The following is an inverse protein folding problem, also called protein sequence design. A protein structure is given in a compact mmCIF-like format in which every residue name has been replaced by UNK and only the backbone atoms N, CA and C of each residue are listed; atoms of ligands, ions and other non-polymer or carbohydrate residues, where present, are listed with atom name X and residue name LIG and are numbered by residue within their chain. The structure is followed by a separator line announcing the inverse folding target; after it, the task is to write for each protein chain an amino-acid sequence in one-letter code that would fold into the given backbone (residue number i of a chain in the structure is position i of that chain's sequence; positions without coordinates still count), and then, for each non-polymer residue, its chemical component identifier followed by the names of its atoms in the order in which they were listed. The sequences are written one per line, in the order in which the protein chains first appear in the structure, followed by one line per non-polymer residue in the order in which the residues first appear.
data_IF_472280073098
#
_entry.id   IF_472280073098
#
_cell.length_a   1.000
_cell.length_b   1.000
_cell.length_c   1.000
_cell.angle_alpha   90.00
_cell.angle_beta   90.00
_cell.angle_gamma   90.00
#
_symmetry.space_group_name_H-M   'P 1'
#
loop_
_entity.id
_entity.type
_entity.pdbx_description
1 polymer ?
#
# COMPACT_ATOMS: atom_id res chain seq x y z
N UNK A 1 -25.57 -9.42 -28.50
CA UNK A 1 -23.22 -9.79 -28.14
C UNK A 1 -23.07 -10.91 -28.53
N UNK A 2 -21.85 -11.29 -29.43
CA UNK A 2 -21.61 -12.25 -29.60
C UNK A 2 -20.95 -13.26 -28.62
N UNK A 3 -21.75 -14.19 -27.63
CA UNK A 3 -20.91 -15.08 -26.95
C UNK A 3 -20.15 -15.97 -27.90
N UNK A 4 -18.48 -15.42 -27.67
CA UNK A 4 -17.54 -16.20 -28.44
C UNK A 4 -17.61 -17.61 -28.12
N UNK A 5 -17.64 -18.34 -28.84
CA UNK A 5 -17.25 -19.48 -28.98
C UNK A 5 -16.42 -20.43 -27.85
N UNK A 6 -16.46 -20.40 -26.75
CA UNK A 6 -15.40 -21.13 -25.78
C UNK A 6 -14.90 -22.27 -25.84
N UNK A 7 -13.90 -22.28 -26.95
CA UNK A 7 -12.93 -23.57 -27.37
C UNK A 7 -12.40 -23.86 -25.87
N UNK A 8 -12.80 -25.39 -25.74
CA UNK A 8 -12.66 -25.90 -24.22
C UNK A 8 -11.26 -26.52 -24.07
N UNK A 9 -10.89 -26.83 -25.46
CA UNK A 9 -9.71 -27.50 -25.75
C UNK A 9 -8.33 -26.61 -25.66
N UNK A 10 -8.38 -25.26 -26.00
CA UNK A 10 -7.55 -23.96 -25.60
C UNK A 10 -6.89 -24.03 -24.43
N UNK A 11 -5.40 -23.56 -24.84
CA UNK A 11 -4.50 -23.53 -23.65
C UNK A 11 -4.68 -22.80 -22.20
N UNK A 12 -5.45 -21.79 -23.12
CA UNK A 12 -6.19 -20.53 -22.02
C UNK A 12 -7.34 -20.65 -20.92
N UNK A 13 -8.09 -21.67 -21.67
CA UNK A 13 -9.32 -22.75 -21.28
C UNK A 13 -8.86 -23.89 -19.97
N UNK A 14 -8.14 -24.49 -20.42
CA UNK A 14 -7.38 -25.64 -19.63
C UNK A 14 -6.97 -24.69 -18.48
N UNK A 15 -6.09 -23.80 -18.56
CA UNK A 15 -5.21 -23.14 -17.44
C UNK A 15 -6.46 -22.33 -16.30
N UNK A 16 -7.02 -21.52 -17.18
CA UNK A 16 -8.37 -21.14 -16.38
C UNK A 16 -9.68 -22.23 -15.50
N UNK A 17 -9.38 -23.55 -15.85
CA UNK A 17 -10.05 -24.77 -14.55
C UNK A 17 -9.20 -25.19 -13.93
N UNK A 18 -7.79 -24.82 -14.07
CA UNK A 18 -7.08 -25.69 -13.48
C UNK A 18 -6.65 -25.33 -12.18
N UNK A 19 -6.93 -27.11 -11.43
CA UNK A 19 -7.62 -27.25 -10.11
C UNK A 19 -6.25 -26.49 -9.34
N UNK A 20 -4.57 -25.97 -9.50
CA UNK A 20 -4.15 -25.71 -8.52
C UNK A 20 -4.51 -23.87 -9.01
N UNK A 21 -4.52 -23.39 -10.20
CA UNK A 21 -5.25 -22.06 -10.24
C UNK A 21 -6.29 -21.71 -9.56
N UNK A 22 -7.14 -22.27 -9.38
CA UNK A 22 -8.46 -22.19 -8.68
C UNK A 22 -8.20 -22.34 -7.33
N UNK A 23 -7.53 -23.24 -6.97
CA UNK A 23 -7.16 -23.35 -5.53
C UNK A 23 -6.36 -22.26 -5.11
N UNK A 24 -5.57 -21.27 -5.72
CA UNK A 24 -4.53 -20.07 -5.50
C UNK A 24 -5.56 -19.23 -5.38
N UNK A 25 -6.39 -18.70 -6.14
CA UNK A 25 -7.61 -17.87 -6.54
C UNK A 25 -8.59 -17.98 -5.10
N UNK A 26 -8.47 -19.60 -4.64
CA UNK A 26 -9.33 -19.26 -3.37
C UNK A 26 -8.44 -18.79 -2.32
N UNK A 27 -7.19 -19.09 -1.56
CA UNK A 27 -6.36 -19.07 -1.40
C UNK A 27 -6.15 -17.30 -0.99
N UNK A 28 -5.88 -16.65 -2.24
CA UNK A 28 -5.90 -15.23 -2.28
C UNK A 28 -7.26 -14.57 -1.62
N UNK A 29 -8.21 -15.20 -2.19
CA UNK A 29 -9.78 -14.16 -1.37
C UNK A 29 -9.59 -14.57 0.22
N UNK A 30 -9.31 -15.38 0.93
CA UNK A 30 -9.19 -16.03 2.07
C UNK A 30 -8.00 -15.36 2.98
N UNK A 31 -7.09 -15.10 2.24
CA UNK A 31 -6.08 -14.28 2.93
C UNK A 31 -5.48 -13.25 1.78
N UNK A 32 -6.78 -12.26 0.93
CA UNK A 32 -6.31 -10.94 0.58
C UNK A 32 -5.52 -10.28 1.04
N UNK A 33 -5.21 -9.69 2.37
CA UNK A 33 -4.52 -8.56 3.02
C UNK A 33 -3.27 -8.49 2.95
N UNK A 34 -2.74 -10.25 3.43
CA UNK A 34 -1.83 -10.91 3.69
C UNK A 34 -0.71 -11.13 2.17
N UNK A 35 -1.59 -11.53 1.31
CA UNK A 35 -1.18 -11.78 0.14
C UNK A 35 -0.80 -10.42 -0.64
N UNK A 36 -1.41 -9.78 -0.32
CA UNK A 36 -0.90 -7.95 -1.53
C UNK A 36 0.19 -7.46 -0.73
N UNK A 37 -0.26 -7.48 0.62
CA UNK A 37 1.43 -7.42 1.86
C UNK A 37 2.48 -7.69 1.24
N UNK A 38 2.58 -9.04 1.55
CA UNK A 38 3.77 -9.71 0.89
C UNK A 38 3.94 -9.46 -0.64
N UNK A 39 3.06 -9.50 -1.65
CA UNK A 39 3.11 -9.35 -2.90
C UNK A 39 3.96 -7.73 -2.60
N UNK A 40 3.50 -6.94 -2.13
CA UNK A 40 4.19 -5.50 -2.17
C UNK A 40 5.40 -5.67 -1.33
N UNK A 41 6.17 -6.03 -0.41
CA UNK A 41 6.89 -6.56 0.53
C UNK A 41 7.99 -7.41 -0.89
N UNK A 42 7.84 -8.14 -1.56
CA UNK A 42 8.84 -8.65 -2.52
C UNK A 42 8.91 -7.88 -3.83
N UNK A 43 8.21 -7.42 -4.12
CA UNK A 43 7.93 -6.41 -5.24
C UNK A 43 8.80 -5.48 -4.93
N UNK A 44 8.63 -4.47 -3.69
CA UNK A 44 9.57 -3.90 -3.48
C UNK A 44 10.95 -3.95 -2.81
N UNK A 45 10.99 -5.18 -2.39
CA UNK A 45 12.39 -6.03 -2.43
C UNK A 45 13.67 -6.19 -3.41
N UNK A 46 12.97 -6.52 -4.65
CA UNK A 46 13.65 -7.37 -5.68
C UNK A 46 12.85 -6.66 -6.65
N UNK A 47 11.64 -6.22 -7.19
CA UNK A 47 11.61 -5.68 -8.84
C UNK A 47 11.79 -3.90 -9.11
N UNK A 48 11.28 -3.38 -7.58
CA UNK A 48 11.46 -1.90 -7.38
C UNK A 48 13.45 -1.47 -7.89
N UNK A 49 14.63 -2.47 -6.85
CA UNK A 49 15.45 -2.46 -6.97
C UNK A 49 16.28 -2.78 -8.23
N UNK A 50 15.70 -3.66 -8.96
CA UNK A 50 15.99 -4.10 -9.96
C UNK A 50 15.96 -3.12 -11.44
N UNK A 51 14.40 -2.29 -11.13
CA UNK A 51 14.39 -1.38 -12.16
C UNK A 51 15.20 -0.22 -12.02
N UNK A 52 15.11 -0.24 -10.72
CA UNK A 52 15.87 1.83 -10.35
C UNK A 52 17.34 1.70 -10.85
N UNK A 53 17.95 0.19 -10.62
CA UNK A 53 19.09 -0.16 -10.89
C UNK A 53 19.51 -0.02 -12.86
N UNK A 54 18.43 -0.64 -13.05
CA UNK A 54 18.01 -0.78 -15.24
C UNK A 54 17.86 1.02 -15.49
N UNK A 55 17.86 1.91 -14.59
CA UNK A 55 17.46 3.36 -15.30
C UNK A 55 19.06 3.72 -15.83
N UNK A 56 18.27 4.14 -17.02
CA UNK A 56 19.72 4.80 -17.79
C UNK A 56 19.80 5.99 -17.48
N UNK A 57 21.47 6.47 -17.58
CA UNK A 57 21.66 8.07 -17.27
C UNK A 57 21.57 8.88 -16.03
N UNK A 58 21.53 7.97 -15.15
CA UNK A 58 21.30 8.37 -13.69
C UNK A 58 22.79 7.64 -13.09
N UNK A 59 23.03 8.62 -11.92
CA UNK A 59 24.66 8.14 -11.20
C UNK A 59 24.04 6.53 -10.66
N UNK A 60 25.21 5.86 -10.10
CA UNK A 60 24.92 4.74 -9.47
C UNK A 60 24.67 5.11 -8.05
N UNK A 61 25.23 5.95 -7.44
CA UNK A 61 25.01 5.56 -5.80
C UNK A 61 23.63 6.77 -5.94
N UNK A 62 23.12 7.56 -6.60
CA UNK A 62 21.53 8.19 -6.55
C UNK A 62 21.04 6.65 -6.94
N UNK A 63 21.12 5.49 -7.61
CA UNK A 63 20.34 4.48 -7.54
C UNK A 63 20.50 3.75 -6.71
N UNK A 64 21.41 3.42 -5.76
CA UNK A 64 21.80 2.80 -4.08
C UNK A 64 20.79 3.44 -3.65
N UNK A 65 20.79 4.90 -3.22
CA UNK A 65 19.99 5.60 -2.53
C UNK A 65 18.67 5.52 -2.71
N UNK A 66 17.63 5.70 -3.83
CA UNK A 66 16.71 4.85 -4.45
C UNK A 66 16.01 3.49 -4.11
N UNK A 67 17.07 2.68 -4.29
CA UNK A 67 17.10 1.28 -4.05
C UNK A 67 16.93 1.43 -2.52
N UNK A 68 17.74 1.74 -2.00
CA UNK A 68 17.63 1.56 0.20
C UNK A 68 16.42 1.65 0.43
N UNK A 69 15.90 3.12 0.01
CA UNK A 69 14.38 3.59 0.00
C UNK A 69 13.37 2.83 -0.32
N UNK A 70 13.66 1.93 -1.46
CA UNK A 70 12.17 1.12 -1.77
C UNK A 70 12.42 -0.12 -0.58
N UNK A 71 13.89 -1.00 -0.66
CA UNK A 71 13.94 -1.27 0.10
C UNK A 71 13.37 -1.48 1.83
N UNK A 72 13.79 -0.40 2.41
CA UNK A 72 13.66 0.06 3.42
C UNK A 72 12.02 0.44 4.15
N UNK A 73 11.04 0.92 3.03
CA UNK A 73 9.96 1.37 2.85
C UNK A 73 8.82 0.11 2.31
N UNK A 74 9.68 -1.43 2.04
CA UNK A 74 8.89 -2.25 1.75
C UNK A 74 8.84 -2.82 3.44
N UNK A 75 10.32 -2.68 4.20
CA UNK A 75 9.85 -3.60 5.38
C UNK A 75 9.55 -2.86 6.07
N UNK A 76 9.15 -1.75 6.25
CA UNK A 76 8.50 -0.98 7.40
C UNK A 76 6.99 -0.76 7.19
N UNK A 77 6.89 -0.88 5.40
CA UNK A 77 5.50 -1.05 5.10
C UNK A 77 4.99 -2.55 5.71
N UNK A 78 5.40 -3.31 5.51
CA UNK A 78 5.32 -5.02 6.17
C UNK A 78 5.05 -4.83 7.61
N UNK A 79 6.14 -4.45 8.20
CA UNK A 79 5.82 -4.17 9.80
C UNK A 79 5.18 -3.60 10.34
N UNK A 80 4.86 -2.42 9.80
CA UNK A 80 3.78 -1.50 10.38
C UNK A 80 2.03 -2.01 10.04
N UNK A 81 2.18 -2.92 8.87
CA UNK A 81 0.70 -3.31 8.48
C UNK A 81 0.52 -4.49 9.58
N UNK A 82 1.38 -5.44 9.74
CA UNK A 82 1.19 -6.37 10.70
C UNK A 82 1.08 -6.13 12.67
N UNK A 83 1.70 -4.66 12.60
CA UNK A 83 1.48 -4.50 13.62
C UNK A 83 0.39 -3.57 14.32
N UNK A 84 -0.32 -2.80 13.09
CA UNK A 84 -1.26 -1.79 13.53
C UNK A 84 -2.43 -2.30 12.53
N UNK A 85 -2.43 -2.46 11.38
CA UNK A 85 -3.61 -2.76 10.35
C UNK A 85 -4.40 -4.03 10.60
N UNK A 86 -3.53 -4.84 10.96
CA UNK A 86 -3.91 -6.47 10.90
C UNK A 86 -4.70 -6.32 12.20
N UNK A 87 -4.69 -5.93 13.71
CA UNK A 87 -4.89 -5.52 14.50
C UNK A 87 -6.45 -5.00 14.41
N UNK A 88 -6.28 -3.98 13.74
CA UNK A 88 -7.51 -3.08 13.55
C UNK A 88 -8.79 -3.62 12.67
N UNK A 89 -8.33 -4.21 11.61
CA UNK A 89 -9.05 -5.12 10.84
C UNK A 89 -10.04 -6.46 11.32
N UNK A 90 -8.95 -6.81 12.02
CA UNK A 90 -9.24 -8.41 13.22
C UNK A 90 -10.42 -7.82 14.01
N UNK A 91 -10.23 -6.55 14.74
CA UNK A 91 -10.93 -5.93 15.90
C UNK A 91 -12.27 -5.34 14.63
N UNK A 92 -12.18 -4.75 13.17
CA UNK A 92 -13.24 -4.55 13.04
C UNK A 92 -14.58 -6.30 12.73
N UNK A 93 -13.61 -7.23 11.77
CA UNK A 93 -13.76 -8.48 11.80
C UNK A 93 -14.96 -9.21 13.26
N UNK A 94 -14.41 -8.69 13.93
CA UNK A 94 -14.88 -9.51 15.26
C UNK A 94 -16.64 -8.59 15.28
N UNK A 95 -16.54 -7.44 15.66
CA UNK A 95 -17.53 -6.15 15.05
C UNK A 95 -18.40 -6.89 14.26
N UNK A 96 -18.35 -7.45 12.71
CA UNK A 96 -18.75 -7.49 11.87
C UNK A 96 -19.56 -9.14 12.37
N UNK A 97 -19.42 -9.36 12.66
CA UNK A 97 -19.61 -11.12 12.88
C UNK A 97 -20.29 -11.01 14.24
N UNK A 98 -20.69 -10.44 14.91
CA UNK A 98 -21.25 -10.22 16.35
C UNK A 98 -21.38 -9.18 16.89
N UNK A 99 -22.40 -8.02 16.14
CA UNK A 99 -22.25 -6.62 15.93
C UNK A 99 -23.11 -6.36 17.08
N UNK A 100 -24.35 -6.82 18.04
CA UNK A 100 -24.70 -6.79 19.28
C UNK A 100 -23.95 -7.35 20.29
N UNK A 101 -23.12 -7.58 20.13
CA UNK A 101 -21.40 -7.69 21.69
C UNK A 101 -21.05 -6.80 21.76
N UNK A 102 -20.77 -5.79 20.67
CA UNK A 102 -19.54 -4.34 20.40
C UNK A 102 -20.71 -3.28 20.23
N UNK A 103 -21.76 -3.32 19.82
CA UNK A 103 -22.35 -1.83 19.50
C UNK A 103 -23.76 -1.83 20.43
N UNK A 104 -23.83 -0.58 20.55
CA UNK A 104 -25.31 0.11 21.22
C UNK A 104 -26.15 0.06 20.61
N UNK A 105 -27.84 -0.42 20.87
CA UNK A 105 -28.86 -1.16 20.28
C UNK A 105 -29.38 0.63 19.20
N UNK A 106 -28.93 0.97 20.00
CA UNK A 106 -29.27 2.74 18.93
C UNK A 106 -28.05 2.76 17.44
N UNK A 107 -27.21 2.28 17.96
CA UNK A 107 -25.96 2.07 16.89
C UNK A 107 -26.77 1.12 15.54
N UNK A 108 -27.06 0.11 16.07
CA UNK A 108 -27.62 -0.68 15.05
C UNK A 108 -29.20 -0.57 14.53
N UNK A 109 -29.72 0.48 15.43
CA UNK A 109 -30.49 0.62 14.59
C UNK A 109 -30.49 2.18 13.84
N UNK A 110 -29.47 2.66 13.74
CA UNK A 110 -29.32 4.34 13.02
C UNK A 110 -28.37 3.66 11.82
N UNK A 111 -27.76 2.48 12.20
CA UNK A 111 -26.65 2.47 10.81
C UNK A 111 -27.51 1.07 10.08
N UNK A 112 -28.29 0.30 10.49
CA UNK A 112 -28.86 -0.75 9.63
C UNK A 112 -29.98 -0.03 8.44
N UNK A 113 -29.70 -1.24 7.18
CA UNK A 113 -30.15 -0.69 6.10
C UNK A 113 -31.42 -1.86 5.88
N UNK A 114 -32.78 -2.05 5.78
CA UNK A 114 -33.75 -3.14 5.95
C UNK A 114 -32.87 -4.35 4.92
N UNK A 115 -32.59 -4.26 3.41
CA UNK A 115 -32.38 -5.14 3.08
C UNK A 115 -31.22 -5.98 2.70
N UNK A 116 -29.79 -5.61 3.94
CA UNK A 116 -28.53 -5.66 3.93
C UNK A 116 -28.26 -6.13 5.52
N UNK A 117 -27.46 -7.03 5.15
CA UNK A 117 -26.72 -7.57 6.49
C UNK A 117 -25.94 -6.65 7.33
N UNK A 118 -25.67 -6.27 8.23
CA UNK A 118 -25.38 -5.17 9.18
C UNK A 118 -24.64 -4.45 8.68
N UNK A 119 -23.10 -5.53 8.21
CA UNK A 119 -21.71 -5.61 7.75
C UNK A 119 -21.93 -4.65 6.22
N UNK A 120 -22.48 -4.84 5.96
CA UNK A 120 -23.40 -4.14 3.91
C UNK A 120 -23.86 -3.05 4.19
N UNK A 121 -24.41 -2.25 5.62
CA UNK A 121 -24.80 -1.29 5.28
C UNK A 121 -23.77 -0.31 5.19
N UNK A 122 -24.12 0.81 3.79
CA UNK A 122 -23.45 1.50 3.31
C UNK A 122 -22.95 2.80 4.54
N UNK A 123 -23.50 3.48 5.33
CA UNK A 123 -22.76 4.33 6.93
C UNK A 123 -22.17 3.94 7.52
N UNK A 124 -22.34 2.19 7.92
CA UNK A 124 -21.22 1.11 8.51
C UNK A 124 -19.97 0.86 7.70
N UNK A 125 -20.24 0.62 6.55
CA UNK A 125 -19.40 0.34 5.78
C UNK A 125 -18.20 1.45 5.45
N UNK A 126 -18.51 2.44 5.19
CA UNK A 126 -18.15 3.66 5.34
C UNK A 126 -17.07 4.64 6.55
N UNK A 127 -17.40 4.12 7.76
CA UNK A 127 -17.03 4.12 9.05
C UNK A 127 -15.82 3.48 9.43
N UNK A 128 -15.59 2.47 9.06
CA UNK A 128 -14.96 1.25 8.95
C UNK A 128 -13.96 1.25 8.23
N UNK A 129 -14.16 1.49 6.71
CA UNK A 129 -13.36 1.91 5.85
C UNK A 129 -12.39 3.47 6.19
N UNK A 130 -12.92 4.21 6.96
CA UNK A 130 -12.02 5.25 7.50
C UNK A 130 -10.96 5.20 8.72
N UNK A 131 -11.89 4.20 9.47
CA UNK A 131 -11.21 3.38 10.19
C UNK A 131 -9.61 2.67 10.02
N UNK A 132 -10.02 1.55 8.63
CA UNK A 132 -9.27 1.14 8.01
C UNK A 132 -8.05 1.98 7.34
N UNK A 133 -8.92 2.88 6.31
CA UNK A 133 -7.45 3.65 6.16
C UNK A 133 -6.79 4.56 6.96
N UNK A 134 -7.32 5.45 7.74
CA UNK A 134 -6.86 6.03 8.80
C UNK A 134 -5.42 5.72 9.47
N UNK A 135 -5.37 4.21 9.24
CA UNK A 135 -4.31 3.66 10.09
C UNK A 135 -2.82 3.97 8.96
N UNK A 136 -3.38 4.11 7.42
CA UNK A 136 -2.54 4.76 6.85
C UNK A 136 -1.71 5.67 7.42
N UNK A 137 -3.04 6.88 7.37
CA UNK A 137 -2.76 8.32 7.83
C UNK A 137 -2.01 8.18 9.38
N UNK A 138 -2.28 7.34 10.25
CA UNK A 138 -1.45 7.65 11.72
C UNK A 138 -0.43 7.17 11.58
N UNK A 139 -0.10 6.36 11.18
CA UNK A 139 1.47 5.83 11.06
C UNK A 139 1.99 6.26 9.67
N UNK A 140 1.85 7.40 8.94
CA UNK A 140 2.92 7.88 7.77
C UNK A 140 4.06 8.64 8.16
N UNK A 141 3.76 9.30 9.03
CA UNK A 141 4.98 10.20 10.04
C UNK A 141 5.97 9.07 10.14
N UNK A 142 5.33 8.16 11.80
CA UNK A 142 6.18 7.14 12.37
C UNK A 142 7.05 5.80 10.98
N UNK A 143 6.17 5.96 10.10
CA UNK A 143 6.64 5.33 8.73
C UNK A 143 7.81 6.03 7.98
N UNK A 144 7.63 7.03 7.74
CA UNK A 144 8.84 7.80 7.25
C UNK A 144 9.84 8.17 8.33
N UNK A 145 9.58 7.80 9.35
CA UNK A 145 10.92 7.94 10.66
C UNK A 145 12.00 6.97 10.26
N UNK A 146 11.01 5.59 10.50
CA UNK A 146 11.79 4.47 10.44
C UNK A 146 12.58 3.96 9.17
N UNK A 147 11.75 4.63 8.22
CA UNK A 147 12.31 4.23 6.75
C UNK A 147 14.19 5.36 6.71
N UNK A 148 13.72 5.98 6.76
CA UNK A 148 14.84 6.86 6.61
C UNK A 148 16.15 6.35 7.37
N UNK A 149 15.58 6.18 8.69
CA UNK A 149 16.78 5.52 9.90
C UNK A 149 17.30 4.63 9.46
N UNK A 150 16.36 3.57 8.73
CA UNK A 150 16.79 2.22 7.97
C UNK A 150 17.75 2.39 6.88
N UNK A 151 17.40 3.66 6.13
CA UNK A 151 18.34 3.85 4.72
C UNK A 151 20.13 3.57 5.11
N UNK A 152 20.53 4.14 6.33
CA UNK A 152 21.88 3.79 6.40
C UNK A 152 22.58 2.30 6.03
N UNK A 153 21.64 2.02 7.52
CA UNK A 153 22.12 0.44 7.46
C UNK A 153 22.01 -0.30 6.60
N UNK A 154 21.01 -0.23 5.24
CA UNK A 154 20.90 -1.20 4.05
C UNK A 154 21.77 -0.77 2.99
N UNK A 155 22.16 0.73 3.25
CA UNK A 155 23.65 1.56 2.42
C UNK A 155 24.65 0.79 2.72
N UNK A 156 25.14 0.78 3.67
CA UNK A 156 26.14 -0.05 4.28
C UNK A 156 26.47 -1.50 4.13
N UNK A 157 24.96 -2.32 4.26
CA UNK A 157 25.54 -3.23 4.44
C UNK A 157 25.31 -4.24 2.71
N UNK A 158 24.70 -3.31 2.07
CA UNK A 158 24.23 -3.77 0.63
C UNK A 158 25.19 -3.36 -0.47
N UNK A 159 25.34 -1.48 -0.70
CA UNK A 159 25.69 -1.18 -1.72
C UNK A 159 27.26 -0.59 -1.33
N UNK A 160 27.59 -0.13 -0.44
CA UNK A 160 28.95 0.40 0.40
C UNK A 160 29.39 -0.48 1.11
N UNK A 161 30.22 -1.14 0.52
CA UNK A 161 31.66 -2.12 1.05
C UNK A 161 32.37 -1.36 1.99
N UNK A 162 32.23 -1.01 3.24
CA UNK A 162 33.79 0.10 4.02
C UNK A 162 34.32 -1.32 4.32
N UNK A 163 36.04 -1.23 3.36
CA UNK A 163 36.66 -1.83 4.67
C UNK A 163 36.16 -1.34 6.04
N UNK A 164 36.70 -2.36 7.43
CA UNK A 164 36.08 -2.10 8.44
C UNK A 164 37.15 -0.82 8.96
N UNK A 165 36.11 0.25 9.44
CA UNK A 165 36.82 1.50 10.05
C UNK A 165 36.07 1.04 11.86
N UNK A 166 36.43 1.06 12.23
CA UNK A 166 36.58 0.62 13.63
C UNK A 166 35.35 1.26 14.23
N UNK A 167 34.69 1.18 15.10
CA UNK A 167 33.43 1.07 15.54
C UNK A 167 33.73 2.27 16.67
N UNK A 168 32.61 3.72 16.53
CA UNK A 168 32.62 4.27 17.47
C UNK A 168 31.73 3.79 18.62
N UNK A 169 31.82 3.77 19.98
CA UNK A 169 31.44 2.89 20.99
C UNK A 169 29.89 3.80 21.08
N UNK A 170 29.10 3.12 20.79
CA UNK A 170 27.46 2.83 20.78
C UNK A 170 26.97 1.77 22.03
N UNK A 171 26.87 3.01 23.22
CA UNK A 171 26.21 2.26 24.42
C UNK A 171 25.16 1.43 23.61
N UNK A 172 25.60 0.28 24.00
CA UNK A 172 24.31 -1.04 23.49
C UNK A 172 23.20 -0.72 25.05
N UNK A 173 22.37 0.51 24.95
CA UNK A 173 21.30 -0.51 26.09
C UNK A 173 20.39 -1.10 25.12
N UNK A 174 20.33 -2.09 24.92
CA UNK A 174 19.54 -3.35 24.43
C UNK A 174 17.90 -2.60 25.14
N UNK A 175 17.31 -2.36 23.92
CA UNK A 175 15.97 -2.35 24.88
C UNK A 175 15.48 -3.89 25.03
N UNK A 176 15.47 -4.02 26.09
CA UNK A 176 14.74 -4.82 27.30
C UNK A 176 13.49 -5.18 26.33
N UNK A 177 13.73 -6.29 25.33
CA UNK A 177 12.43 -7.25 24.74
C UNK A 177 11.43 -7.75 26.30
N UNK A 178 11.30 -6.84 27.37
CA UNK A 178 10.12 -8.09 28.26
C UNK A 178 9.14 -6.79 28.61
N UNK A 179 8.03 -6.37 27.55
CA UNK A 179 6.88 -6.50 27.03
C UNK A 179 6.09 -6.87 26.26
N UNK A 180 5.89 -8.05 25.73
CA UNK A 180 4.98 -8.20 24.62
C UNK A 180 4.10 -7.24 24.50
N UNK A 181 3.63 -6.47 24.20
CA UNK A 181 2.46 -5.30 24.21
C UNK A 181 1.43 -6.75 24.06
N UNK A 182 0.28 -6.53 25.27
CA UNK A 182 -0.80 -7.79 24.76
C UNK A 182 -1.72 -6.38 24.62
N UNK A 183 -1.51 -6.44 23.24
CA UNK A 183 -2.36 -6.10 22.54
C UNK A 183 -3.44 -6.98 21.86
N UNK A 184 -4.43 -7.29 23.12
CA UNK A 184 -5.30 -8.16 23.49
C UNK A 184 -6.53 -7.43 22.29
N UNK A 185 -6.55 -8.35 21.04
CA UNK A 185 -7.81 -8.07 20.42
C UNK A 185 -9.10 -7.17 21.36
N UNK A 186 -9.46 -7.70 22.34
CA UNK A 186 -10.63 -6.70 23.00
C UNK A 186 -10.62 -5.46 23.05
N UNK A 187 -9.69 -5.04 23.40
CA UNK A 187 -9.39 -3.16 23.92
C UNK A 187 -9.25 -2.97 22.39
N UNK A 188 -8.94 -3.14 21.29
CA UNK A 188 -8.76 -2.29 20.62
C UNK A 188 -10.51 -2.72 19.74
N UNK A 189 -11.29 -3.55 19.64
CA UNK A 189 -12.29 -3.69 19.84
C UNK A 189 -13.49 -3.02 20.42
N UNK A 190 -13.17 -2.91 21.66
CA UNK A 190 -13.99 -1.90 22.47
C UNK A 190 -13.83 -0.34 22.39
N UNK A 191 -12.17 -0.09 21.59
CA UNK A 191 -11.77 1.45 21.38
C UNK A 191 -12.80 1.89 20.17
N UNK A 192 -12.78 0.95 19.25
CA UNK A 192 -13.38 0.89 17.94
C UNK A 192 -14.78 0.90 17.95
N UNK A 193 -15.49 -0.22 18.84
CA UNK A 193 -17.25 0.24 18.76
C UNK A 193 -17.49 1.40 19.68
N UNK A 194 -16.53 2.01 20.21
CA UNK A 194 -16.90 3.20 21.22
C UNK A 194 -16.61 4.95 19.91
N UNK A 195 -16.10 4.36 18.80
CA UNK A 195 -16.16 5.43 17.98
C UNK A 195 -17.16 5.00 16.85
N UNK A 196 -17.76 4.01 16.69
CA UNK A 196 -19.03 3.31 15.72
C UNK A 196 -20.24 3.97 16.90
N UNK A 197 -20.11 3.64 17.93
CA UNK A 197 -21.12 4.17 18.72
C UNK A 197 -21.39 5.91 18.89
N UNK A 198 -20.36 6.15 18.16
CA UNK A 198 -20.52 7.66 18.40
C UNK A 198 -21.32 8.28 17.15
N UNK A 199 -22.60 9.26 18.34
CA UNK A 199 -23.62 9.67 17.46
C UNK A 199 -23.00 10.70 16.20
N UNK A 200 -21.90 11.85 16.32
CA UNK A 200 -21.29 12.39 15.51
C UNK A 200 -20.72 11.72 14.11
N UNK A 201 -20.53 10.50 14.89
CA UNK A 201 -19.49 9.78 13.78
C UNK A 201 -20.62 9.40 12.50
N UNK A 202 -21.81 8.75 13.14
CA UNK A 202 -22.91 7.70 12.93
C UNK A 202 -23.53 9.30 11.54
N UNK A 203 -23.97 10.43 12.04
CA UNK A 203 -24.28 11.25 11.87
C UNK A 203 -23.48 11.72 10.24
N UNK A 204 -22.26 11.68 10.89
CA UNK A 204 -21.30 11.97 9.22
C UNK A 204 -21.42 11.02 8.37
N UNK A 205 -21.24 9.51 8.63
CA UNK A 205 -21.51 8.67 8.18
C UNK A 205 -22.53 8.59 7.27
N UNK A 206 -23.93 8.50 8.19
CA UNK A 206 -25.26 9.01 6.98
C UNK A 206 -25.51 9.54 6.33
N UNK A 207 -25.16 10.82 6.60
CA UNK A 207 -24.53 12.24 6.01
C UNK A 207 -24.26 11.63 4.58
N UNK A 208 -22.76 11.21 4.28
CA UNK A 208 -21.72 10.56 3.16
C UNK A 208 -21.74 9.34 2.81
N UNK A 209 -22.97 8.44 3.15
CA UNK A 209 -23.12 7.13 2.87
C UNK A 209 -22.60 6.68 1.24
N UNK A 210 -23.04 7.71 0.57
CA UNK A 210 -22.89 7.38 -0.95
C UNK A 210 -21.65 7.90 -1.35
N UNK A 211 -20.67 8.14 -0.96
CA UNK A 211 -19.46 9.11 -1.21
C UNK A 211 -18.12 7.85 -0.85
N UNK A 212 -18.59 6.79 -0.56
CA UNK A 212 -17.36 5.81 -0.12
C UNK A 212 -16.62 5.58 -0.33
N UNK A 213 -16.42 5.21 -1.99
CA UNK A 213 -15.28 5.48 -3.20
C UNK A 213 -14.69 6.98 -2.98
N UNK A 214 -15.28 8.07 -3.19
CA UNK A 214 -14.94 9.31 -2.92
C UNK A 214 -13.91 9.31 -2.03
N UNK A 215 -14.37 9.36 -0.80
CA UNK A 215 -13.79 9.36 0.91
C UNK A 215 -12.22 8.66 0.47
N UNK A 216 -12.18 7.19 0.29
CA UNK A 216 -11.42 6.09 0.44
C UNK A 216 -9.97 6.91 -0.63
N UNK A 217 -10.66 7.48 -1.68
CA UNK A 217 -9.73 8.03 -2.45
C UNK A 217 -8.62 9.10 -1.58
N UNK A 218 -9.75 10.35 -1.54
CA UNK A 218 -9.01 11.31 -0.65
C UNK A 218 -7.88 11.01 0.55
N UNK A 219 -8.89 10.23 1.22
CA UNK A 219 -7.94 9.54 2.02
C UNK A 219 -6.80 9.09 1.98
N UNK A 220 -6.41 8.18 0.76
CA UNK A 220 -5.31 7.38 0.44
C UNK A 220 -4.50 8.72 -0.25
N UNK A 221 -5.19 9.38 -0.71
CA UNK A 221 -4.16 10.63 -1.71
C UNK A 221 -3.90 11.14 -0.42
N UNK A 222 -4.01 11.83 0.55
CA UNK A 222 -4.09 12.72 1.31
C UNK A 222 -3.10 12.09 2.33
N UNK A 223 -3.15 10.38 2.88
CA UNK A 223 -2.06 9.92 3.50
C UNK A 223 -0.94 9.72 2.67
N UNK A 224 -0.83 9.46 0.99
CA UNK A 224 0.37 9.63 0.15
C UNK A 224 1.12 10.88 0.38
N UNK A 225 -0.03 11.87 0.20
CA UNK A 225 1.02 13.17 0.58
C UNK A 225 1.35 13.41 1.71
N UNK A 226 0.47 13.29 3.01
CA UNK A 226 1.66 13.45 4.12
C UNK A 226 2.83 12.61 4.17
N UNK A 227 2.61 10.78 4.05
CA UNK A 227 3.75 10.36 3.98
C UNK A 227 4.92 10.65 3.01
N UNK A 228 5.04 11.49 1.50
CA UNK A 228 5.94 11.97 0.76
C UNK A 228 6.50 13.07 1.68
N UNK A 229 5.44 13.93 2.06
CA UNK A 229 5.99 15.12 2.74
C UNK A 229 6.91 15.14 4.14
N UNK A 230 6.49 13.98 4.98
CA UNK A 230 7.58 13.46 6.15
C UNK A 230 8.41 12.73 5.51
N UNK A 231 8.40 12.59 4.74
CA UNK A 231 9.58 11.36 4.32
C UNK A 231 10.39 12.70 3.55
N UNK A 232 10.10 13.49 2.74
CA UNK A 232 11.28 14.48 2.31
C UNK A 232 11.71 15.49 3.40
N UNK A 233 10.65 15.84 4.71
CA UNK A 233 11.46 16.52 5.96
C UNK A 233 12.03 15.58 6.01
N UNK A 234 12.14 14.63 6.49
CA UNK A 234 12.93 13.41 7.14
C UNK A 234 14.11 13.04 6.34
N UNK A 235 14.34 13.11 4.96
CA UNK A 235 15.87 13.02 4.45
C UNK A 235 16.19 14.23 4.21
N UNK A 236 15.51 15.74 4.66
CA UNK A 236 16.73 16.73 4.43
C UNK A 236 17.40 16.59 5.39
N UNK A 237 16.77 16.42 7.12
CA UNK A 237 17.04 16.41 8.12
C UNK A 237 17.92 15.54 8.34
N UNK A 238 18.14 14.42 8.04
CA UNK A 238 19.15 12.86 8.19
C UNK A 238 20.37 13.51 7.79
N UNK A 239 21.38 12.81 9.28
CA UNK A 239 22.89 13.18 8.84
C UNK A 239 23.12 11.86 8.22
N UNK A 240 22.59 10.51 8.11
CA UNK A 240 22.65 9.75 7.56
C UNK A 240 22.69 9.40 6.10
N UNK A 241 22.31 10.11 5.26
CA UNK A 241 21.56 10.76 3.62
C UNK A 241 22.81 11.47 3.45
N UNK A 242 23.59 11.58 2.14
CA UNK A 242 25.14 12.15 2.07
C UNK A 242 23.95 13.68 1.33
N UNK A 243 24.40 14.92 1.63
CA UNK A 243 23.98 15.85 1.52
C UNK A 243 23.66 15.97 -0.49
N UNK A 244 24.47 16.06 -1.53
CA UNK A 244 24.56 15.66 -2.31
C UNK A 244 23.15 14.89 -3.41
N UNK A 245 23.06 14.00 -2.51
CA UNK A 245 21.87 13.25 -3.07
C UNK A 245 20.74 12.90 -2.34
N UNK A 246 20.43 13.99 -1.39
CA UNK A 246 19.39 14.38 -0.54
C UNK A 246 18.10 15.00 -1.42
N UNK A 247 18.13 16.07 -2.48
CA UNK A 247 17.89 16.63 -3.33
C UNK A 247 17.31 15.54 -4.30
N UNK A 248 17.83 14.90 -5.06
CA UNK A 248 17.58 13.54 -5.92
C UNK A 248 16.32 12.72 -5.49
N UNK A 249 16.83 12.39 -4.23
CA UNK A 249 16.25 11.34 -3.36
C UNK A 249 14.64 11.83 -3.12
N UNK A 250 14.36 12.97 -2.72
CA UNK A 250 13.29 14.09 -2.46
C UNK A 250 12.41 14.07 -3.01
N UNK A 251 13.69 14.59 -4.80
CA UNK A 251 12.53 14.81 -6.20
C UNK A 251 11.95 13.35 -6.44
N UNK A 252 12.79 12.19 -6.68
CA UNK A 252 12.40 10.91 -6.41
C UNK A 252 10.85 10.44 -6.03
N UNK A 253 10.76 11.05 -4.49
CA UNK A 253 9.63 10.29 -3.81
C UNK A 253 8.71 11.04 -4.14
N UNK A 254 9.27 12.66 -4.38
CA UNK A 254 7.79 12.99 -5.37
C UNK A 254 7.58 13.35 -6.46
N UNK A 255 7.88 12.84 -7.56
CA UNK A 255 7.48 12.14 -8.46
C UNK A 255 7.01 11.60 -8.70
N UNK A 256 7.45 10.51 -7.93
CA UNK A 256 6.59 8.86 -7.47
C UNK A 256 5.12 9.33 -6.99
N UNK A 257 5.08 10.12 -6.46
CA UNK A 257 3.59 10.29 -5.78
C UNK A 257 3.05 11.10 -6.55
N UNK A 258 3.11 11.88 -7.53
CA UNK A 258 2.56 13.06 -8.11
C UNK A 258 2.21 11.56 -9.54
N UNK A 259 2.77 10.96 -9.65
CA UNK A 259 2.41 9.93 -11.41
C UNK A 259 1.57 8.62 -10.26
N UNK A 260 1.81 8.33 -9.11
CA UNK A 260 0.56 7.39 -8.72
C UNK A 260 -0.69 8.41 -8.64
N UNK A 261 -0.90 9.48 -7.68
CA UNK A 261 -1.96 10.24 -7.93
C UNK A 261 -2.58 10.86 -9.31
N UNK A 262 -2.06 10.56 -10.29
CA UNK A 262 -2.43 11.61 -11.50
C UNK A 262 -2.62 10.15 -12.54
N UNK A 263 -1.56 9.34 -12.54
CA UNK A 263 -1.65 7.99 -13.35
C UNK A 263 -2.77 6.83 -12.79
N UNK A 264 -3.11 6.52 -11.45
CA UNK A 264 -3.67 6.22 -10.56
C UNK A 264 -5.08 5.53 -11.11
N UNK A 265 -5.70 6.74 -11.78
CA UNK A 265 -7.44 6.86 -12.58
C UNK A 265 -7.01 6.74 -13.57
N UNK A 266 -5.88 6.94 -14.52
CA UNK A 266 -5.58 6.56 -16.01
C UNK A 266 -5.30 4.78 -15.88
N UNK A 267 -4.96 4.47 -15.16
CA UNK A 267 -4.57 2.91 -14.76
C UNK A 267 -5.45 2.30 -14.86
N UNK A 268 -6.58 2.76 -14.16
CA UNK A 268 -7.99 2.12 -13.34
C UNK A 268 -8.98 1.99 -14.36
N UNK A 269 -8.79 3.09 -15.45
CA UNK A 269 -9.99 3.37 -16.22
C UNK A 269 -9.64 2.35 -17.34
N UNK A 270 -8.59 2.65 -17.73
CA UNK A 270 -7.96 1.66 -19.24
C UNK A 270 -7.79 -0.25 -18.91
N UNK A 271 -8.30 -0.68 -17.24
CA UNK A 271 -7.84 -2.02 -17.27
C UNK A 271 -9.21 -2.08 -17.18
N UNK A 272 -10.64 -1.68 -16.82
CA UNK A 272 -11.61 -2.18 -16.43
C UNK A 272 -12.36 -3.11 -16.85
N UNK A 273 -12.72 -2.09 -18.48
CA UNK A 273 -12.54 -2.70 -19.54
C UNK A 273 -12.55 -4.35 -19.87
N UNK A 274 -11.38 -4.22 -20.11
CA UNK A 274 -10.97 -5.88 -20.48
C UNK A 274 -10.59 -6.95 -19.39
N UNK A 275 -10.93 -6.14 -18.17
CA UNK A 275 -11.14 -7.08 -17.08
C UNK A 275 -12.70 -7.67 -16.74
N UNK A 276 -13.43 -6.73 -17.32
CA UNK A 276 -15.48 -7.19 -16.82
C UNK A 276 -15.00 -8.46 -18.13
N UNK A 277 -14.40 -8.00 -19.03
CA UNK A 277 -14.76 -9.07 -20.85
C UNK A 277 -14.17 -10.87 -20.18
N UNK A 278 -13.16 -10.97 -19.28
CA UNK A 278 -11.71 -11.63 -18.56
C UNK A 278 -13.10 -12.46 -17.59
N UNK A 279 -13.73 -11.35 -16.40
CA UNK A 279 -14.58 -12.59 -15.37
C UNK A 279 -15.32 -12.94 -15.96
N UNK A 280 -16.33 -12.13 -17.09
CA UNK A 280 -17.18 -12.87 -17.85
C UNK A 280 -16.62 -14.38 -18.47
N UNK A 281 -15.88 -14.26 -18.84
CA UNK A 281 -15.26 -15.43 -19.85
C UNK A 281 -14.88 -16.76 -18.50
N UNK A 282 -14.00 -16.21 -17.62
CA UNK A 282 -14.05 -16.63 -16.39
C UNK A 282 -14.83 -17.50 -15.76
N UNK A 283 -16.31 -16.69 -15.56
CA UNK A 283 -17.55 -17.21 -14.65
C UNK A 283 -18.09 -18.21 -15.59
N UNK A 284 -18.17 -17.85 -16.53
CA UNK A 284 -18.87 -19.08 -17.90
C UNK A 284 -17.99 -20.17 -18.09
N UNK A 285 -16.70 -20.35 -17.86
CA UNK A 285 -15.85 -21.60 -17.91
C UNK A 285 -16.01 -22.25 -16.58
N UNK A 286 -16.00 -21.93 -15.49
CA UNK A 286 -16.29 -22.30 -14.16
C UNK A 286 -17.84 -22.46 -13.84
N UNK A 287 -18.45 -22.00 -14.38
CA UNK A 287 -20.20 -21.81 -14.05
C UNK A 287 -20.55 -23.07 -12.94
N UNK A 288 -20.49 -24.24 -13.23
CA UNK A 288 -20.63 -25.74 -12.30
C UNK A 288 -19.76 -25.63 -10.99
N UNK A 289 -19.01 -24.68 -10.61
CA UNK A 289 -18.51 -24.89 -9.37
C UNK A 289 -18.68 -23.81 -8.22
N UNK A 290 -19.31 -24.55 -7.23
CA UNK A 290 -19.95 -23.80 -6.53
C UNK A 290 -19.13 -22.76 -5.06
N UNK A 291 -17.78 -22.58 -5.30
CA UNK A 291 -16.86 -21.90 -5.05
C UNK A 291 -16.58 -20.63 -5.94
N UNK A 292 -17.45 -20.33 -7.59
CA UNK A 292 -16.81 -19.34 -8.55
C UNK A 292 -16.64 -17.95 -7.44
N UNK A 293 -17.40 -17.63 -6.33
CA UNK A 293 -17.31 -16.38 -6.31
C UNK A 293 -16.43 -16.12 -5.50
N UNK A 294 -15.81 -17.35 -4.94
CA UNK A 294 -14.28 -17.15 -4.22
C UNK A 294 -12.80 -17.38 -5.45
N UNK A 295 -13.32 -17.42 -5.98
CA UNK A 295 -12.28 -17.39 -7.41
C UNK A 295 -12.38 -16.39 -7.90
N UNK A 296 -13.35 -15.44 -7.98
CA UNK A 296 -13.94 -14.35 -8.66
C UNK A 296 -13.15 -13.00 -7.65
N UNK A 297 -13.02 -13.32 -6.15
CA UNK A 297 -13.17 -12.57 -5.14
C UNK A 297 -11.70 -12.44 -5.78
N UNK A 298 -10.47 -13.78 -5.26
CA UNK A 298 -9.33 -14.10 -5.83
C UNK A 298 -8.88 -12.89 -7.05
N UNK A 299 -9.30 -12.91 -7.88
CA UNK A 299 -9.49 -12.58 -9.13
C UNK A 299 -8.90 -10.37 -8.96
N UNK A 300 -10.04 -10.22 -8.34
CA UNK A 300 -10.45 -9.15 -8.04
C UNK A 300 -9.09 -8.47 -7.39
N UNK A 301 -8.94 -9.44 -6.78
CA UNK A 301 -7.45 -8.71 -5.52
C UNK A 301 -6.33 -8.99 -6.32
N UNK A 302 -6.09 -10.37 -7.30
CA UNK A 302 -4.65 -10.32 -7.77
C UNK A 302 -4.57 -9.88 -8.97
N UNK A 303 -5.20 -9.40 -9.43
CA UNK A 303 -5.38 -8.33 -10.68
C UNK A 303 -4.92 -6.91 -10.54
N UNK A 304 -5.22 -5.95 -9.38
CA UNK A 304 -5.16 -4.91 -9.34
C UNK A 304 -3.43 -5.17 -8.65
N UNK A 305 -3.14 -5.89 -8.09
CA UNK A 305 -1.87 -6.59 -7.31
C UNK A 305 -0.77 -6.35 -8.58
N UNK A 306 -1.02 -7.47 -9.43
CA UNK A 306 0.18 -7.47 -10.87
C UNK A 306 -0.18 -6.10 -11.45
N UNK A 307 -1.28 -5.47 -11.89
CA UNK A 307 -0.81 -4.53 -12.59
C UNK A 307 -0.19 -3.32 -12.16
N UNK A 308 -0.51 -2.88 -10.74
CA UNK A 308 0.21 -2.27 -10.30
C UNK A 308 1.63 -2.88 -9.70
N UNK A 309 1.86 -4.03 -9.40
CA UNK A 309 2.91 -4.37 -9.13
C UNK A 309 4.24 -4.29 -10.45
N UNK A 310 3.52 -4.41 -12.06
CA UNK A 310 4.27 -4.32 -12.81
C UNK A 310 4.64 -2.14 -13.30
N UNK A 311 3.93 -1.77 -13.07
CA UNK A 311 3.71 -0.41 -13.55
C UNK A 311 4.36 0.86 -12.30
N UNK A 312 3.79 -0.13 -11.11
CA UNK A 312 4.56 0.69 -10.08
C UNK A 312 5.64 0.61 -9.54
N UNK A 313 5.90 -1.28 -9.24
CA UNK A 313 7.39 -1.64 -9.07
C UNK A 313 8.28 -1.51 -10.03
N UNK A 314 8.15 -1.66 -11.54
CA UNK A 314 8.52 -1.94 -13.03
C UNK A 314 8.84 -0.23 -13.60
N UNK A 315 8.01 0.22 -13.72
CA UNK A 315 8.24 1.61 -15.06
C UNK A 315 8.40 2.61 -14.28
N UNK A 316 7.67 2.99 -12.99
CA UNK A 316 7.90 4.09 -11.93
C UNK A 316 8.99 4.28 -11.58
N UNK A 317 9.66 3.73 -10.66
CA UNK A 317 10.74 3.81 -10.03
C UNK A 317 11.83 4.14 -11.56
N UNK A 318 11.84 3.54 -12.44
CA UNK A 318 13.16 3.99 -13.68
C UNK A 318 12.43 5.27 -13.81
N UNK A 319 11.08 5.50 -13.65
CA UNK A 319 11.43 7.29 -14.42
C UNK A 319 11.26 8.14 -13.22
N UNK A 320 10.66 7.96 -11.98
CA UNK A 320 11.38 9.05 -10.86
C UNK A 320 12.72 9.19 -10.74
N UNK A 321 13.54 8.01 -10.46
CA UNK A 321 14.64 8.09 -10.39
C UNK A 321 15.41 8.69 -11.49
N UNK A 322 15.33 8.53 -12.82
CA UNK A 322 15.77 9.43 -14.17
C UNK A 322 15.47 10.81 -13.74
N UNK A 323 13.94 11.43 -13.64
CA UNK A 323 13.51 12.59 -13.58
C UNK A 323 13.88 13.20 -12.33
N UNK A 324 14.47 13.00 -11.05
CA UNK A 324 14.81 13.10 -9.88
C UNK A 324 16.31 13.30 -9.88
N UNK A 325 16.81 12.90 -10.60
CA UNK A 325 18.36 13.54 -11.02
C UNK A 325 18.35 14.19 -11.70
N UNK A 326 17.98 14.32 -12.63
CA UNK A 326 17.70 15.45 -13.73
C UNK A 326 17.25 16.93 -13.51
N UNK A 327 16.17 16.87 -12.88
CA UNK A 327 15.53 17.85 -11.99
C UNK A 327 16.63 18.67 -11.25
N UNK A 328 17.41 17.47 -9.95
CA UNK A 328 18.33 18.13 -9.66
C UNK A 328 19.61 18.72 -10.63
N UNK A 329 19.88 18.07 -10.71
CA UNK A 329 21.52 18.53 -11.90
C UNK A 329 20.78 19.84 -12.57
N UNK A 330 19.61 20.66 -13.41
CA UNK A 330 18.81 21.34 -13.61
C UNK A 330 18.63 22.56 -12.72
N UNK A 331 18.74 22.08 -11.32
CA UNK A 331 18.70 23.36 -10.59
C UNK A 331 19.89 23.88 -10.05
N UNK A 332 20.67 22.93 -9.56
CA UNK A 332 22.39 23.22 -9.32
C UNK A 332 22.92 23.80 -10.09
N UNK A 333 22.83 23.82 -11.95
CA UNK A 333 23.14 24.25 -12.67
C UNK A 333 22.67 25.54 -13.19
N UNK A 334 21.43 25.65 -12.89
CA UNK A 334 21.26 27.16 -13.26
C UNK A 334 21.04 28.06 -11.61
N UNK A 335 21.10 27.42 -10.39
CA UNK A 335 21.78 28.16 -9.47
C UNK A 335 22.46 28.58 -9.16
N UNK A 336 23.75 27.79 -9.74
CA UNK A 336 25.00 28.58 -10.07
C UNK A 336 25.24 29.41 -10.93
N UNK A 337 24.88 29.38 -11.96
CA UNK A 337 24.70 30.69 -13.36
C UNK A 337 24.18 31.98 -12.54
N UNK A 338 23.33 31.66 -11.77
CA UNK A 338 22.73 32.70 -10.93
C UNK A 338 23.59 33.28 -9.74
N UNK A 339 24.40 32.88 -9.55
CA UNK A 339 25.45 33.58 -8.26
C UNK A 339 26.66 33.71 -9.09
N UNK A 340 26.77 33.47 -10.20
CA UNK A 340 28.28 34.23 -10.99
C UNK A 340 27.74 34.90 -12.01
N UNK A 341 26.41 35.51 -12.24
CA UNK A 341 26.20 36.78 -12.70
C UNK A 341 25.00 37.59 -12.17
N UNK A 342 25.97 37.71 -10.66
CA UNK A 342 25.60 38.46 -9.16
C UNK A 342 26.89 39.04 -9.14
#
# INVERSE_FOLDING_TARGET
MAIQKINPNSFSTKLLKNKRVLSTLEKISDHGTSFSNGTSLVMSLAVRPISIFATPNTEKENKQYAAANSICSGIIKFGIVEAVALPIESAIKRIDKNPQNFLNGKTLQNLKEPEKVFAEAKSYKLITQVLKLGTGFLTAIPKSMLTIALIPIIMDNLFIKKQKSKPKNQDNKTPQQNQKPNFTGNYITKSLSKIIDNSKVQNLAIKYRNKDKDIAKHMTAGTDILLTASSAYRINQSSGIKDNRKKALIYNNIISTAITLVGGYAIDSAIKKRTENFIEKFKIINAGDPKITKYVEGINILRPAIIFAAIYYGILPMFSTFMGEKIDKYIEKHSTEKSLNK
#
